data_IF_653867384738
#
_entry.id   IF_653867384738
#
_cell.length_a   1.000
_cell.length_b   1.000
_cell.length_c   1.000
_cell.angle_alpha   90.00
_cell.angle_beta   90.00
_cell.angle_gamma   90.00
#
_symmetry.space_group_name_H-M   'P 1'
#
loop_
_entity.id
_entity.type
_entity.pdbx_description
1 polymer ?
#
# COMPACT_ATOMS: atom_id res chain seq x y z
N UNK A 1 -8.26 -30.60 3.10
CA UNK A 1 -6.55 -30.07 3.29
C UNK A 1 -7.48 -29.53 4.79
N UNK A 2 -5.98 -29.45 5.31
CA UNK A 2 -5.65 -29.63 6.55
C UNK A 2 -5.45 -27.83 6.63
N UNK A 3 -6.54 -27.40 7.98
CA UNK A 3 -6.13 -25.77 8.32
C UNK A 3 -4.70 -25.14 8.03
N UNK A 4 -4.04 -24.11 7.42
CA UNK A 4 -3.17 -23.71 7.41
C UNK A 4 -3.09 -22.58 8.73
N UNK A 5 -1.85 -22.91 9.75
CA UNK A 5 -1.86 -22.01 10.84
C UNK A 5 -1.76 -20.69 10.51
N UNK A 6 -2.25 -19.84 11.57
CA UNK A 6 -1.92 -18.12 11.39
C UNK A 6 -0.05 -17.72 10.91
N UNK A 7 0.66 -18.51 11.05
CA UNK A 7 2.14 -18.64 11.10
C UNK A 7 2.49 -19.11 9.73
N UNK A 8 1.54 -20.20 9.18
CA UNK A 8 1.65 -20.45 8.09
C UNK A 8 1.70 -19.49 6.95
N UNK A 9 0.11 -19.12 6.72
CA UNK A 9 -0.80 -18.15 6.26
C UNK A 9 0.24 -16.98 5.93
N UNK A 10 0.74 -16.16 7.05
CA UNK A 10 1.77 -15.11 6.67
C UNK A 10 2.91 -15.15 6.40
N UNK A 11 3.57 -16.49 6.46
CA UNK A 11 4.76 -16.92 5.20
C UNK A 11 4.38 -17.26 3.52
N UNK A 12 3.25 -17.65 3.50
CA UNK A 12 2.80 -17.27 2.47
C UNK A 12 2.21 -16.27 1.51
N UNK A 13 2.05 -15.15 2.39
CA UNK A 13 1.64 -13.69 2.18
C UNK A 13 3.06 -12.83 1.79
N UNK A 14 3.87 -12.80 2.85
CA UNK A 14 4.89 -12.43 2.98
C UNK A 14 6.23 -12.68 1.56
N UNK A 15 5.99 -14.46 1.84
CA UNK A 15 6.39 -14.59 -0.04
C UNK A 15 6.73 -13.97 -1.05
N UNK A 16 4.88 -13.56 -1.68
CA UNK A 16 4.10 -13.50 -2.26
C UNK A 16 4.56 -11.72 -2.36
N UNK A 17 4.60 -11.26 -1.84
CA UNK A 17 4.76 -9.49 -1.68
C UNK A 17 6.52 -9.30 -1.87
N UNK A 18 7.38 -10.51 -1.30
CA UNK A 18 8.64 -10.62 -1.81
C UNK A 18 9.05 -10.71 -3.25
N UNK A 19 8.48 -11.71 -3.72
CA UNK A 19 7.97 -12.06 -5.15
C UNK A 19 8.04 -10.69 -6.46
N UNK A 20 6.61 -10.12 -6.11
CA UNK A 20 5.75 -9.05 -6.39
C UNK A 20 7.14 -7.75 -6.29
N UNK A 21 7.48 -7.63 -5.15
CA UNK A 21 8.86 -6.07 -4.82
C UNK A 21 10.30 -6.75 -5.88
N UNK A 22 10.80 -8.20 -6.23
CA UNK A 22 11.69 -8.25 -6.95
C UNK A 22 11.40 -8.32 -8.40
N UNK A 23 10.12 -8.96 -9.05
CA UNK A 23 9.56 -8.41 -9.90
C UNK A 23 9.37 -7.65 -10.98
N UNK A 24 8.91 -6.64 -10.11
CA UNK A 24 8.86 -4.94 -10.18
C UNK A 24 10.25 -4.25 -10.78
N UNK A 25 11.54 -5.21 -10.28
CA UNK A 25 12.63 -5.04 -10.59
C UNK A 25 13.68 -5.49 -11.88
N UNK A 26 12.90 -6.64 -12.29
CA UNK A 26 13.25 -7.16 -13.17
C UNK A 26 12.39 -8.28 -14.50
N UNK A 27 12.52 -7.37 -15.53
CA UNK A 27 11.22 -7.59 -16.85
C UNK A 27 10.76 -8.79 -17.07
N UNK A 28 11.90 -9.36 -16.85
CA UNK A 28 12.17 -10.56 -17.53
C UNK A 28 11.27 -11.75 -16.65
N UNK A 29 11.32 -11.58 -15.66
CA UNK A 29 10.55 -13.02 -14.68
C UNK A 29 9.13 -12.38 -14.40
N UNK A 30 8.57 -13.30 -14.66
CA UNK A 30 6.63 -13.42 -14.43
C UNK A 30 6.42 -14.17 -13.18
N UNK A 31 6.36 -13.17 -11.91
CA UNK A 31 6.08 -14.14 -10.79
C UNK A 31 4.81 -15.04 -10.47
N UNK A 32 3.64 -14.18 -11.53
CA UNK A 32 2.15 -14.63 -11.30
C UNK A 32 2.00 -16.61 -11.05
N UNK A 33 2.81 -17.06 -11.74
CA UNK A 33 2.95 -18.77 -11.37
C UNK A 33 3.01 -19.10 -10.20
N UNK A 34 4.29 -18.42 -9.49
CA UNK A 34 4.60 -18.14 -8.32
C UNK A 34 3.78 -17.78 -7.01
N UNK A 35 3.32 -16.61 -7.93
CA UNK A 35 2.30 -16.30 -6.61
C UNK A 35 0.50 -17.28 -6.94
N UNK A 36 0.19 -18.17 -7.94
CA UNK A 36 -0.75 -18.88 -7.98
C UNK A 36 -0.97 -19.84 -7.04
N UNK A 37 0.23 -20.21 -6.58
CA UNK A 37 0.80 -21.69 -6.22
C UNK A 37 0.50 -21.06 -4.54
N UNK A 38 0.65 -19.76 -4.16
CA UNK A 38 0.98 -19.30 -2.62
C UNK A 38 -0.60 -18.96 -2.54
N UNK A 39 -1.33 -18.47 -3.37
CA UNK A 39 -2.76 -17.97 -3.53
C UNK A 39 -3.46 -19.05 -3.56
N UNK A 40 -3.42 -20.89 -4.32
CA UNK A 40 -4.08 -21.62 -4.13
C UNK A 40 -3.45 -21.86 -2.61
N UNK A 41 -2.45 -22.35 -1.92
CA UNK A 41 -1.76 -22.83 -0.58
C UNK A 41 -2.74 -21.44 -0.05
N UNK A 42 -2.94 -20.57 0.57
CA UNK A 42 -4.22 -19.67 1.02
C UNK A 42 -5.48 -19.77 1.12
N UNK A 43 -6.05 -20.43 -0.21
CA UNK A 43 -7.59 -20.93 -0.14
C UNK A 43 -8.08 -19.62 -1.09
N UNK A 44 -7.22 -18.84 -1.79
CA UNK A 44 -8.14 -17.75 -2.77
C UNK A 44 -8.41 -18.47 -4.33
N UNK A 45 -7.65 -18.96 -4.62
CA UNK A 45 -7.64 -19.70 -5.96
C UNK A 45 -8.00 -21.08 -5.20
N UNK A 46 -8.51 -21.92 -6.49
CA UNK A 46 -8.84 -23.78 -6.18
C UNK A 46 -7.58 -24.09 -6.36
N UNK A 47 -7.15 -25.03 -5.58
CA UNK A 47 -5.96 -26.17 -5.62
C UNK A 47 -5.71 -26.86 -6.72
N UNK A 48 -4.63 -26.89 -7.72
CA UNK A 48 -4.72 -27.80 -8.57
C UNK A 48 -5.10 -27.60 -9.96
N UNK A 49 -5.84 -26.51 -10.21
CA UNK A 49 -6.09 -25.80 -11.61
C UNK A 49 -5.31 -24.80 -11.52
N UNK A 50 -5.15 -24.81 -13.01
CA UNK A 50 -4.26 -23.37 -13.61
C UNK A 50 -5.06 -22.24 -14.03
N UNK A 51 -4.83 -21.32 -13.41
CA UNK A 51 -5.86 -20.31 -13.26
C UNK A 51 -5.10 -19.17 -14.22
N UNK A 52 -6.16 -17.94 -15.22
CA UNK A 52 -5.64 -17.35 -15.68
C UNK A 52 -5.07 -16.44 -14.99
N UNK A 53 -3.66 -15.54 -15.54
CA UNK A 53 -3.20 -13.86 -14.49
C UNK A 53 -4.31 -13.59 -14.34
N UNK A 54 -5.84 -13.01 -14.87
CA UNK A 54 -6.58 -12.69 -14.15
C UNK A 54 -6.96 -12.40 -13.72
N UNK A 55 -7.20 -14.02 -13.24
CA UNK A 55 -7.77 -14.70 -12.02
C UNK A 55 -6.77 -14.37 -11.00
N UNK A 56 -5.58 -14.88 -11.29
CA UNK A 56 -4.24 -15.00 -10.44
C UNK A 56 -4.21 -12.66 -9.72
N UNK A 57 -4.49 -12.40 -10.48
CA UNK A 57 -4.37 -10.73 -9.79
C UNK A 57 -5.35 -10.11 -9.05
N UNK A 58 -6.70 -11.17 -9.80
CA UNK A 58 -7.78 -10.46 -8.83
C UNK A 58 -7.70 -11.50 -7.44
N UNK A 59 -7.61 -12.71 -7.19
CA UNK A 59 -6.99 -13.16 -5.99
C UNK A 59 -6.24 -12.41 -5.29
N UNK A 60 -4.89 -11.97 -5.93
CA UNK A 60 -4.45 -11.47 -5.11
C UNK A 60 -4.63 -9.68 -4.56
N UNK A 61 -5.54 -9.11 -5.41
CA UNK A 61 -6.09 -8.12 -4.93
C UNK A 61 -7.64 -8.37 -3.94
N UNK A 62 -8.30 -9.26 -3.95
CA UNK A 62 -8.70 -10.05 -2.60
C UNK A 62 -8.07 -9.72 -1.42
N UNK A 63 -6.90 -10.39 -1.32
CA UNK A 63 -5.83 -10.55 -0.41
C UNK A 63 -5.76 -8.93 0.40
N UNK A 64 -5.10 -8.25 -0.59
CA UNK A 64 -4.15 -6.91 -0.37
C UNK A 64 -6.40 -6.60 0.33
N UNK A 65 -7.33 -6.69 0.24
CA UNK A 65 -8.20 -5.68 0.27
C UNK A 65 -8.80 -6.49 1.58
N UNK A 66 -8.51 -7.44 1.95
CA UNK A 66 -8.48 -8.00 3.63
C UNK A 66 -7.14 -7.18 4.29
N UNK A 67 -6.25 -7.76 3.82
CA UNK A 67 -4.70 -7.13 4.72
C UNK A 67 -4.96 -5.65 4.89
N UNK A 68 -5.69 -4.64 4.39
CA UNK A 68 -6.15 -3.01 4.37
C UNK A 68 -6.89 -3.16 5.26
N UNK A 69 -8.01 -3.80 5.38
CA UNK A 69 -9.46 -3.95 6.18
C UNK A 69 -8.60 -3.96 7.73
N UNK A 70 -8.11 -5.20 7.94
CA UNK A 70 -7.03 -5.70 9.14
C UNK A 70 -6.02 -4.94 9.43
N UNK A 71 -5.77 -3.50 9.00
CA UNK A 71 -4.58 -3.15 9.17
C UNK A 71 -5.38 -1.88 9.83
N UNK A 72 -6.68 -1.29 9.46
CA UNK A 72 -7.24 0.21 9.28
C UNK A 72 -7.85 -0.69 10.41
N UNK A 73 -8.57 -1.48 11.11
CA UNK A 73 -8.95 -2.26 11.92
C UNK A 73 -8.06 -2.29 13.51
N UNK A 74 -6.79 -2.65 12.80
CA UNK A 74 -6.14 -2.43 14.05
C UNK A 74 -5.44 -1.43 14.42
N UNK A 75 -5.37 -0.17 13.61
CA UNK A 75 -4.84 1.16 14.25
C UNK A 75 -5.71 1.65 15.11
N UNK A 76 -6.56 1.31 15.49
CA UNK A 76 -7.50 1.85 17.15
C UNK A 76 -8.27 2.95 17.17
N UNK A 77 -8.09 3.43 15.58
CA UNK A 77 -8.87 5.10 15.42
C UNK A 77 -10.49 4.66 14.45
N UNK A 78 -11.83 4.96 15.26
CA UNK A 78 -12.77 4.74 14.75
C UNK A 78 -13.21 5.91 14.35
N UNK A 79 -12.70 7.01 13.95
CA UNK A 79 -12.74 8.23 12.90
C UNK A 79 -10.87 8.23 12.39
N UNK A 80 -11.32 8.48 10.97
CA UNK A 80 -10.87 8.87 10.09
C UNK A 80 -11.16 9.84 9.90
N UNK A 81 -9.67 10.82 10.52
CA UNK A 81 -9.24 12.27 10.71
C UNK A 81 -8.87 12.66 9.35
N UNK A 82 -8.14 12.25 8.49
CA UNK A 82 -7.81 13.08 7.18
C UNK A 82 -8.10 11.86 6.38
N UNK A 83 -8.91 12.38 4.76
CA UNK A 83 -8.98 11.51 3.49
C UNK A 83 -8.28 12.06 2.50
N UNK A 84 -7.55 11.01 1.37
CA UNK A 84 -6.83 11.42 0.28
C UNK A 84 -8.14 11.80 -0.62
N UNK A 85 -8.33 13.04 -0.88
CA UNK A 85 -9.47 13.34 -2.43
C UNK A 85 -9.03 13.04 -3.71
N UNK A 86 -8.91 11.82 -3.73
CA UNK A 86 -8.82 11.20 -5.64
C UNK A 86 -9.38 12.02 -6.34
N UNK A 87 -10.62 12.54 -6.28
CA UNK A 87 -11.31 13.16 -7.54
C UNK A 87 -10.01 14.29 -7.68
N UNK A 88 -9.86 15.54 -6.85
CA UNK A 88 -8.91 16.50 -6.59
C UNK A 88 -7.64 16.54 -7.32
N UNK A 89 -6.97 14.75 -6.86
CA UNK A 89 -5.82 14.28 -7.38
C UNK A 89 -5.63 14.33 -8.88
N UNK A 90 -6.70 13.40 -9.40
CA UNK A 90 -6.74 13.39 -10.77
C UNK A 90 -6.99 14.54 -11.54
N UNK A 91 -8.03 15.82 -11.30
CA UNK A 91 -7.80 17.04 -11.51
C UNK A 91 -6.90 17.33 -11.55
N UNK A 92 -5.99 17.96 -10.85
CA UNK A 92 -4.89 18.56 -10.66
C UNK A 92 -3.36 17.58 -12.11
N UNK A 93 -3.84 16.08 -12.04
CA UNK A 93 -2.88 15.79 -13.24
C UNK A 93 -3.42 15.81 -14.82
N UNK A 94 -4.58 16.66 -14.79
CA UNK A 94 -4.43 17.04 -15.96
C UNK A 94 -4.52 18.21 -15.74
N UNK A 95 -4.42 19.30 -15.14
CA UNK A 95 -4.13 20.77 -15.19
C UNK A 95 -3.11 21.14 -15.72
N UNK A 96 -3.87 22.51 -16.74
CA UNK A 96 -2.52 23.06 -17.69
C UNK A 96 -1.37 23.58 -16.38
N UNK A 97 -0.21 23.60 -17.35
CA UNK A 97 1.01 23.82 -16.74
C UNK A 97 1.80 24.37 -18.10
N UNK A 98 2.84 24.75 -17.68
CA UNK A 98 4.08 25.35 -18.38
C UNK A 98 4.61 23.77 -19.32
N UNK A 99 4.96 22.83 -18.25
CA UNK A 99 5.75 21.79 -18.66
C UNK A 99 3.99 21.01 -18.69
N UNK A 100 3.82 20.67 -20.14
CA UNK A 100 2.38 19.58 -19.87
C UNK A 100 2.72 18.11 -18.85
N UNK A 101 4.10 17.73 -18.75
CA UNK A 101 4.04 16.12 -18.37
C UNK A 101 4.26 16.64 -16.48
N UNK A 102 4.75 17.92 -16.38
CA UNK A 102 5.20 17.95 -14.79
C UNK A 102 4.01 17.76 -13.77
N UNK A 103 2.79 17.56 -14.08
CA UNK A 103 1.40 17.17 -12.82
C UNK A 103 1.32 16.00 -13.23
N UNK A 104 0.76 15.34 -14.39
CA UNK A 104 0.97 13.70 -14.59
C UNK A 104 2.09 12.98 -13.69
N UNK A 105 3.30 13.47 -13.96
CA UNK A 105 4.47 12.58 -13.26
C UNK A 105 4.71 13.42 -12.14
N UNK A 106 4.52 14.02 -11.68
CA UNK A 106 4.31 14.35 -9.80
C UNK A 106 3.11 13.77 -9.23
N UNK A 107 1.82 13.32 -9.98
CA UNK A 107 1.18 12.48 -9.46
C UNK A 107 0.71 11.53 -9.74
N UNK A 108 1.87 10.69 -10.85
CA UNK A 108 2.52 9.34 -10.86
C UNK A 108 2.80 9.16 -9.66
N UNK A 109 3.97 9.68 -9.42
CA UNK A 109 5.30 9.55 -8.65
C UNK A 109 4.55 9.70 -6.66
N UNK A 110 3.51 10.35 -6.95
CA UNK A 110 2.86 10.19 -5.83
C UNK A 110 2.21 9.15 -5.22
N UNK A 111 0.96 8.61 -6.43
CA UNK A 111 0.29 7.39 -6.36
C UNK A 111 1.37 6.44 -6.15
N UNK A 112 2.58 6.44 -6.74
CA UNK A 112 3.54 5.04 -6.71
C UNK A 112 4.06 4.87 -5.32
N UNK A 113 4.55 6.37 -5.04
CA UNK A 113 5.09 5.97 -3.60
C UNK A 113 4.11 5.95 -1.97
N UNK A 114 2.49 6.30 -2.71
CA UNK A 114 1.60 6.00 -1.68
C UNK A 114 1.48 4.20 -1.31
N UNK A 115 1.14 3.52 -2.55
CA UNK A 115 1.20 2.45 -2.65
C UNK A 115 2.55 1.74 -2.03
N UNK A 116 3.73 2.32 -2.11
CA UNK A 116 4.48 1.83 -1.98
C UNK A 116 4.59 1.52 -0.25
N UNK A 117 4.46 2.88 0.23
CA UNK A 117 4.03 3.39 1.30
C UNK A 117 3.21 2.06 1.91
N UNK A 118 1.77 1.79 2.07
CA UNK A 118 0.88 0.82 2.11
C UNK A 118 1.65 -0.17 2.04
N UNK A 119 2.24 -0.83 1.28
CA UNK A 119 2.35 -1.93 1.15
C UNK A 119 3.89 -2.14 2.50
N UNK A 120 4.64 -1.56 2.80
CA UNK A 120 5.22 -1.92 3.65
C UNK A 120 4.52 -1.64 5.40
N UNK A 121 3.71 -1.08 4.96
CA UNK A 121 2.81 -1.10 6.52
C UNK A 121 2.10 -2.60 6.23
N UNK A 122 1.28 -2.64 5.68
CA UNK A 122 1.14 -4.24 6.08
C UNK A 122 2.23 -5.30 5.68
N UNK A 123 3.10 -5.42 5.53
CA UNK A 123 4.23 -6.07 5.39
C UNK A 123 4.96 -5.83 7.11
N UNK A 124 4.86 -4.48 7.80
CA UNK A 124 5.16 -4.43 8.99
C UNK A 124 4.44 -4.99 10.35
N UNK A 125 2.88 -4.88 9.59
CA UNK A 125 2.02 -5.50 10.64
C UNK A 125 2.42 -7.39 11.05
N UNK A 126 2.56 -7.99 9.40
CA UNK A 126 2.38 -9.10 9.24
C UNK A 126 4.18 -9.38 10.13
N UNK A 127 4.91 -8.97 9.67
CA UNK A 127 6.19 -9.00 11.00
C UNK A 127 5.76 -9.04 12.14
N UNK A 128 5.19 -8.09 12.27
CA UNK A 128 4.78 -8.07 14.39
C UNK A 128 3.96 -9.23 14.55
N UNK A 129 2.69 -9.65 13.50
CA UNK A 129 2.11 -10.61 14.46
C UNK A 129 2.96 -12.32 14.38
N UNK A 130 3.73 -12.52 13.34
CA UNK A 130 4.80 -13.62 12.90
C UNK A 130 5.36 -13.48 14.41
N UNK A 131 6.65 -11.98 14.64
CA UNK A 131 6.75 -12.14 15.61
C UNK A 131 6.30 -12.37 17.15
N UNK A 132 5.01 -12.27 17.31
CA UNK A 132 4.28 -12.80 18.67
C UNK A 132 4.51 -13.92 18.61
N UNK A 133 4.23 -14.65 17.74
CA UNK A 133 4.47 -16.39 17.43
C UNK A 133 5.59 -16.99 17.42
N UNK A 134 6.74 -16.14 16.97
CA UNK A 134 8.35 -16.74 16.78
C UNK A 134 9.32 -16.18 18.05
N UNK A 135 9.39 -16.82 18.66
CA UNK A 135 10.07 -16.73 20.30
C UNK A 135 11.90 -16.10 19.85
N UNK A 136 12.34 -16.08 18.28
CA UNK A 136 13.62 -16.04 18.54
C UNK A 136 13.65 -13.52 17.89
N UNK A 137 14.32 -13.88 18.88
CA UNK A 137 15.04 -12.02 19.09
C UNK A 137 15.96 -11.45 17.98
N UNK A 138 16.57 -11.85 17.18
CA UNK A 138 17.65 -11.42 16.59
C UNK A 138 17.72 -11.15 15.34
N UNK A 139 17.27 -12.00 14.15
CA UNK A 139 17.22 -12.10 13.34
C UNK A 139 15.40 -10.70 12.84
N UNK A 140 15.22 -10.80 13.53
CA UNK A 140 13.90 -9.84 14.00
C UNK A 140 14.03 -8.36 13.65
N UNK A 141 15.43 -8.12 15.09
CA UNK A 141 15.97 -6.80 14.99
C UNK A 141 16.20 -5.88 13.96
N UNK A 142 17.35 -6.90 13.03
CA UNK A 142 17.80 -6.59 11.72
C UNK A 142 16.17 -6.27 11.03
N UNK A 143 15.79 -7.17 10.63
CA UNK A 143 14.10 -7.15 9.60
C UNK A 143 13.34 -6.09 10.21
N UNK A 144 13.33 -5.78 11.24
CA UNK A 144 11.99 -4.92 11.59
C UNK A 144 13.07 -3.44 11.46
N UNK A 145 14.00 -3.87 12.24
CA UNK A 145 14.79 -2.22 11.89
C UNK A 145 14.90 -1.75 10.41
N UNK A 146 15.47 -2.34 9.68
CA UNK A 146 15.29 -2.13 8.09
C UNK A 146 13.93 -1.53 7.27
N UNK A 147 12.96 -2.20 7.59
CA UNK A 147 11.29 -2.30 7.60
C UNK A 147 11.03 -0.48 8.27
N UNK A 148 11.58 -0.03 9.36
CA UNK A 148 11.30 1.07 10.04
C UNK A 148 12.29 2.04 9.52
N UNK A 149 13.08 1.55 8.99
CA UNK A 149 13.78 3.00 8.67
C UNK A 149 13.29 2.92 7.47
N UNK A 150 13.16 2.63 6.50
CA UNK A 150 12.38 2.31 4.87
C UNK A 150 10.57 3.15 5.00
N UNK A 151 10.23 3.02 6.07
CA UNK A 151 8.86 3.33 6.23
C UNK A 151 8.90 4.66 6.57
N UNK A 152 10.36 4.90 7.54
CA UNK A 152 10.05 6.56 7.85
C UNK A 152 10.29 7.37 6.90
N UNK A 153 11.57 6.59 5.98
CA UNK A 153 11.86 7.51 5.01
C UNK A 153 10.56 8.05 3.62
N UNK A 154 10.26 6.80 3.80
CA UNK A 154 8.95 6.92 2.40
C UNK A 154 7.84 8.08 2.90
N UNK A 155 7.36 7.47 4.70
CA UNK A 155 6.75 8.33 5.23
C UNK A 155 6.69 10.00 5.25
N UNK A 156 8.39 10.32 5.53
CA UNK A 156 8.56 11.96 5.32
C UNK A 156 8.82 12.27 3.75
N UNK A 157 8.77 11.60 3.04
CA UNK A 157 8.78 12.16 1.74
C UNK A 157 7.83 12.17 0.90
N UNK A 158 6.65 11.33 1.71
CA UNK A 158 5.28 11.78 0.79
C UNK A 158 4.58 12.59 2.15
N UNK A 159 4.84 13.18 3.09
CA UNK A 159 4.22 14.20 3.86
C UNK A 159 5.00 15.62 3.38
N UNK A 160 6.10 15.67 2.75
CA UNK A 160 6.51 16.56 2.10
C UNK A 160 5.96 16.94 0.33
N UNK A 161 5.48 15.14 -0.10
CA UNK A 161 4.99 15.72 -1.80
C UNK A 161 3.34 16.02 -1.55
N UNK A 162 2.45 15.60 -0.66
CA UNK A 162 1.26 16.21 -0.33
C UNK A 162 1.54 17.11 0.31
N UNK A 163 2.23 17.86 0.70
CA UNK A 163 2.34 19.21 1.24
C UNK A 163 2.39 20.10 -0.44
N UNK A 164 3.26 19.60 -0.69
CA UNK A 164 4.27 20.25 -2.52
C UNK A 164 2.87 20.21 -3.06
N UNK A 165 1.56 18.83 -3.67
CA UNK A 165 0.63 18.60 -4.49
C UNK A 165 -0.51 19.58 -3.35
N UNK A 166 -0.42 19.82 -2.61
CA UNK A 166 -1.84 20.56 -1.84
C UNK A 166 -1.48 22.19 -2.57
N UNK A 167 -0.60 22.66 -2.29
CA UNK A 167 0.11 24.23 -2.82
C UNK A 167 -0.47 24.08 -4.07
N UNK A 168 0.01 23.12 -4.93
CA UNK A 168 -0.24 23.13 -6.32
C UNK A 168 -1.74 23.25 -6.52
N UNK A 169 -2.43 22.31 -6.12
CA UNK A 169 -3.90 22.03 -5.92
C UNK A 169 -4.83 23.43 -5.93
N UNK A 170 -3.95 23.70 -4.93
CA UNK A 170 -4.35 25.41 -4.59
C UNK A 170 -4.54 26.48 -5.32
N UNK A 171 -2.80 26.51 -5.89
CA UNK A 171 -2.66 27.48 -6.90
C UNK A 171 -3.58 27.16 -7.99
N UNK A 172 -4.00 25.99 -8.55
CA UNK A 172 -4.60 25.73 -9.57
C UNK A 172 -6.36 26.00 -9.47
N UNK A 173 -6.87 26.29 -7.64
CA UNK A 173 -7.73 26.74 -7.46
C UNK A 173 -8.96 25.23 -7.33
N UNK A 174 -8.06 24.26 -7.30
CA UNK A 174 -8.66 22.59 -7.19
C UNK A 174 -9.28 22.67 -5.40
N UNK A 175 -9.85 21.91 -4.71
CA UNK A 175 -10.13 21.16 -3.79
C UNK A 175 -8.66 20.79 -3.02
N UNK A 176 -7.83 20.59 -1.71
CA UNK A 176 -7.32 20.34 -1.26
C UNK A 176 -7.10 18.24 -1.38
N UNK A 177 -6.05 17.78 -2.04
CA UNK A 177 -5.75 16.43 -1.76
C UNK A 177 -5.58 16.04 -0.76
N UNK A 178 -5.41 16.62 0.21
CA UNK A 178 -5.80 16.09 2.00
C UNK A 178 -6.02 17.23 2.36
N UNK A 179 -7.23 17.57 3.34
CA UNK A 179 -7.72 18.78 4.16
C UNK A 179 -7.38 18.63 5.49
N UNK A 180 -6.50 18.82 5.80
CA UNK A 180 -5.55 19.47 7.30
C UNK A 180 -6.01 20.50 7.78
N UNK A 181 -6.81 21.04 7.31
CA UNK A 181 -7.16 22.52 8.15
C UNK A 181 -5.65 23.74 7.60
N UNK A 182 -5.69 24.62 8.39
CA UNK A 182 -4.75 25.94 8.52
C UNK A 182 -3.09 24.84 8.64
N UNK A 183 -3.12 24.05 9.10
CA UNK A 183 -2.12 23.29 9.35
C UNK A 183 -1.14 23.05 7.45
N UNK A 184 -0.10 22.68 8.31
CA UNK A 184 0.77 21.62 6.85
C UNK A 184 0.60 20.33 7.52
N UNK A 185 0.63 19.56 6.29
CA UNK A 185 0.78 18.15 6.26
C UNK A 185 2.01 17.33 6.77
N UNK A 186 3.14 18.09 6.79
CA UNK A 186 4.24 17.99 7.58
C UNK A 186 3.85 18.29 9.15
N UNK A 187 2.93 19.36 9.20
CA UNK A 187 2.81 19.26 10.91
C UNK A 187 1.62 18.15 11.83
N UNK A 188 1.08 17.76 10.70
CA UNK A 188 -0.07 16.75 11.15
C UNK A 188 0.46 15.73 12.19
N UNK A 189 -0.13 14.86 13.06
CA UNK A 189 0.56 13.64 13.12
C UNK A 189 0.82 12.25 12.17
N UNK A 190 1.95 11.76 12.40
CA UNK A 190 2.04 10.83 11.29
C UNK A 190 1.24 9.28 11.05
N UNK A 191 0.96 9.20 12.46
CA UNK A 191 -0.43 8.12 11.89
C UNK A 191 -1.29 8.11 11.29
N UNK A 192 -1.67 9.82 11.69
CA UNK A 192 -3.40 10.18 11.13
C UNK A 192 -2.75 10.31 9.58
N UNK A 193 -1.53 10.88 8.67
CA UNK A 193 -1.33 10.69 7.56
C UNK A 193 -1.24 9.28 7.04
N UNK A 194 -0.43 8.55 7.86
CA UNK A 194 -0.56 6.57 7.57
C UNK A 194 -2.02 6.37 6.95
N UNK A 195 -2.69 6.61 7.93
CA UNK A 195 -4.62 6.25 7.79
C UNK A 195 -4.78 6.92 6.63
N UNK A 196 -4.43 7.87 6.43
CA UNK A 196 -5.42 8.43 4.85
C UNK A 196 -4.79 7.76 3.81
N UNK A 197 -3.70 7.78 3.52
CA UNK A 197 -3.02 6.90 2.47
C UNK A 197 -3.22 5.42 2.53
N UNK A 198 -3.48 4.71 3.76
CA UNK A 198 -4.47 3.33 4.13
C UNK A 198 -6.18 3.11 3.28
N UNK A 199 -6.08 4.06 4.12
CA UNK A 199 -7.48 4.02 3.05
C UNK A 199 -7.61 4.43 1.88
N UNK A 200 -7.10 5.25 1.34
CA UNK A 200 -6.75 5.47 -0.10
C UNK A 200 -6.59 4.36 -1.00
N UNK A 201 -5.17 3.74 -0.35
CA UNK A 201 -5.07 2.08 -0.80
C UNK A 201 -5.95 1.23 -0.96
N UNK A 202 -6.38 1.23 -0.04
CA UNK A 202 -8.10 0.35 -0.11
C UNK A 202 -9.29 0.72 -0.93
N UNK A 203 -9.21 1.88 -1.37
CA UNK A 203 -10.08 2.58 -2.30
C UNK A 203 -9.90 2.19 -3.57
N UNK A 204 -8.20 2.06 -3.82
CA UNK A 204 -7.78 2.01 -5.15
C UNK A 204 -7.76 0.10 -5.41
N UNK A 205 -7.34 -0.54 -4.74
CA UNK A 205 -7.20 -1.85 -4.50
C UNK A 205 -8.83 -2.48 -5.02
N UNK A 206 -10.22 -2.12 -4.05
CA UNK A 206 -11.25 -2.19 -4.54
C UNK A 206 -11.90 -1.50 -5.52
N UNK A 207 -10.89 -0.46 -6.20
CA UNK A 207 -11.79 -0.05 -7.56
C UNK A 207 -11.30 -1.29 -8.74
N UNK A 208 -10.08 -1.56 -8.78
CA UNK A 208 -9.41 -2.44 -9.62
C UNK A 208 -10.01 -3.71 -9.51
N UNK A 209 -10.74 -4.26 -8.17
CA UNK A 209 -11.13 -5.98 -8.14
C UNK A 209 -12.55 -5.34 -8.99
N UNK A 210 -13.27 -4.29 -9.14
CA UNK A 210 -14.22 -4.24 -9.78
C UNK A 210 -14.25 -3.71 -11.36
N UNK A 211 -13.07 -3.52 -11.74
CA UNK A 211 -13.07 -3.70 -12.79
C UNK A 211 -12.79 -4.69 -14.23
#
# INVERSE_FOLDING_TARGET
MAKLTRIEEINLILDIQGMLEKAGSNENDNPWDRVEAKLQGLGYLPGGTKCSEQEIKKAYLCLLAKLTDDALAQSGRGKVVYQINSEALEQLGVAPDEDPDFYPDLIADLKKNMAAYAQIVLSFQLWREKWQHDLSGEDYRQKFGDLDQRRSRIHDHLRQRLDLVNSEARGQGLPLIIDVGESRVQEVNRTDVANAILIWYQEQVSQELHK
#
